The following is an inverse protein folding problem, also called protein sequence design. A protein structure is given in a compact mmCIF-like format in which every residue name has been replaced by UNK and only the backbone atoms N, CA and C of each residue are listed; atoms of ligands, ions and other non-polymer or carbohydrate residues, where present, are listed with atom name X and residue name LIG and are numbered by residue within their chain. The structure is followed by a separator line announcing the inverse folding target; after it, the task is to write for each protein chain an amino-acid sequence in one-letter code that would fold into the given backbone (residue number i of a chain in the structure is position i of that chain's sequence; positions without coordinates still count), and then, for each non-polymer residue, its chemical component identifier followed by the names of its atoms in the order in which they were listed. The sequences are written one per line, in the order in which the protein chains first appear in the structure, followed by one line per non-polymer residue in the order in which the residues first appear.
data_IF_109283744236
#
_entry.id   IF_109283744236
#
_cell.length_a   1.000
_cell.length_b   1.000
_cell.length_c   1.000
_cell.angle_alpha   90.00
_cell.angle_beta   90.00
_cell.angle_gamma   90.00
#
_symmetry.space_group_name_H-M   'P 1'
#
loop_
_entity.id
_entity.type
_entity.pdbx_description
1 polymer ?
#
# COMPACT_ATOMS: atom_id res chain seq x y z
N UNK A 1 8.67 -10.90 51.06
CA UNK A 1 7.86 -10.63 49.98
C UNK A 1 7.56 -11.49 48.82
N UNK A 2 6.50 -11.87 48.20
CA UNK A 2 6.79 -12.53 47.00
C UNK A 2 7.14 -11.52 45.81
N UNK A 3 7.73 -11.55 45.34
CA UNK A 3 7.58 -11.19 44.04
C UNK A 3 6.39 -10.10 43.39
N UNK A 4 6.28 -9.20 42.90
CA UNK A 4 4.96 -8.77 42.19
C UNK A 4 4.78 -9.73 40.83
N UNK A 5 3.90 -10.64 40.67
CA UNK A 5 3.53 -10.88 39.55
C UNK A 5 3.89 -10.19 38.42
N UNK A 6 4.60 -10.49 37.50
CA UNK A 6 4.51 -10.13 36.18
C UNK A 6 3.19 -9.59 35.96
N UNK A 7 2.97 -8.27 35.86
CA UNK A 7 1.98 -7.21 35.38
C UNK A 7 2.34 -7.62 34.13
N UNK A 8 1.36 -8.20 33.08
CA UNK A 8 1.36 -7.81 31.51
C UNK A 8 1.35 -6.37 31.23
N UNK A 9 2.42 -5.65 30.77
CA UNK A 9 2.81 -4.18 30.61
C UNK A 9 1.76 -3.98 29.33
N UNK A 10 1.01 -4.90 28.39
CA UNK A 10 0.43 -4.31 27.67
C UNK A 10 -1.20 -4.52 27.91
N UNK A 11 -1.00 -4.12 29.17
CA UNK A 11 -3.00 -4.31 30.04
C UNK A 11 -2.87 -3.67 31.11
N UNK A 12 -3.81 -2.44 30.96
CA UNK A 12 -4.05 -1.73 29.32
C UNK A 12 -3.24 -1.77 28.64
N UNK A 13 -3.47 -1.37 27.38
CA UNK A 13 -2.21 -1.26 26.41
C UNK A 13 -1.55 0.03 26.41
N UNK A 14 -0.51 0.25 26.41
CA UNK A 14 -0.26 1.77 26.04
C UNK A 14 0.41 2.17 25.14
N UNK A 15 -0.41 1.48 24.02
CA UNK A 15 0.06 1.91 22.26
C UNK A 15 -0.84 2.30 21.51
N UNK A 16 -0.49 3.12 20.66
CA UNK A 16 -1.77 4.22 20.15
C UNK A 16 -2.20 3.43 19.02
N UNK A 17 -3.75 4.02 18.53
CA UNK A 17 -4.52 3.02 17.49
C UNK A 17 -3.31 2.52 16.40
N UNK A 18 -3.74 1.25 15.71
CA UNK A 18 -3.47 0.64 14.52
C UNK A 18 -1.43 0.13 15.14
N UNK A 19 -1.49 -0.18 16.53
CA UNK A 19 -0.07 -0.38 16.78
C UNK A 19 -0.03 -1.83 17.44
N UNK A 20 0.65 -2.76 17.58
CA UNK A 20 0.59 -3.97 17.83
C UNK A 20 1.56 -3.66 19.62
N UNK A 21 0.61 -4.50 20.83
CA UNK A 21 1.88 -4.30 21.82
C UNK A 21 2.55 -5.59 21.89
N UNK A 22 3.72 -5.48 22.35
CA UNK A 22 4.58 -6.58 22.90
C UNK A 22 5.47 -6.55 24.41
N UNK A 23 5.10 -7.46 24.72
CA UNK A 23 6.07 -7.55 25.96
C UNK A 23 7.41 -7.92 25.70
N UNK A 24 8.53 -7.29 26.10
CA UNK A 24 9.84 -7.65 26.08
C UNK A 24 10.80 -7.26 27.26
N UNK A 25 10.59 -8.22 28.19
CA UNK A 25 11.37 -8.60 29.49
C UNK A 25 10.62 -7.71 30.87
N UNK A 26 9.19 -7.64 30.52
CA UNK A 26 8.28 -6.95 31.94
C UNK A 26 8.38 -5.51 30.83
N UNK A 27 8.39 -4.74 29.97
CA UNK A 27 8.06 -3.65 29.13
C UNK A 27 7.66 -3.38 27.61
N UNK A 28 6.20 -3.25 27.79
CA UNK A 28 5.99 -2.82 26.62
C UNK A 28 6.44 -2.16 25.47
N UNK A 29 6.32 -2.74 24.72
CA UNK A 29 7.10 -2.57 23.05
C UNK A 29 5.71 -2.11 21.76
N UNK A 30 6.12 -0.95 21.56
CA UNK A 30 4.78 -0.70 20.69
C UNK A 30 5.40 -0.92 18.95
N UNK A 31 4.65 -1.66 18.22
CA UNK A 31 4.96 -1.23 16.68
C UNK A 31 3.73 -0.99 15.85
N UNK A 32 3.88 -0.29 14.74
CA UNK A 32 2.59 -0.41 13.96
C UNK A 32 2.08 -1.86 13.25
N UNK A 33 0.92 -1.93 13.32
CA UNK A 33 0.25 -3.02 12.29
C UNK A 33 1.10 -2.91 11.08
N UNK A 34 1.24 -3.79 10.15
CA UNK A 34 1.52 -3.48 8.73
C UNK A 34 1.23 -2.86 7.92
N UNK A 35 1.51 -2.13 7.25
CA UNK A 35 1.31 -1.06 6.22
C UNK A 35 0.83 0.61 6.61
N UNK A 36 1.03 0.04 8.38
CA UNK A 36 0.79 1.60 9.03
C UNK A 36 2.13 2.37 9.45
N UNK A 37 2.02 3.39 9.30
CA UNK A 37 3.36 4.00 9.97
C UNK A 37 3.07 5.37 10.89
N UNK A 38 3.90 5.61 11.41
CA UNK A 38 4.41 6.68 12.52
C UNK A 38 4.53 6.27 13.67
N UNK A 39 3.69 7.16 15.14
CA UNK A 39 4.70 6.62 16.30
C UNK A 39 3.40 5.54 17.05
N UNK A 40 4.02 4.38 16.97
CA UNK A 40 3.60 3.06 17.45
C UNK A 40 3.15 3.82 19.04
N UNK A 41 3.01 4.68 19.69
CA UNK A 41 3.10 5.30 21.11
C UNK A 41 1.87 5.68 20.61
N UNK A 42 1.19 6.97 20.13
CA UNK A 42 0.32 7.81 19.68
C UNK A 42 -0.62 7.24 18.51
N UNK A 43 -0.26 6.83 17.58
CA UNK A 43 -1.29 6.38 16.71
C UNK A 43 -0.40 6.45 15.64
N UNK A 44 -0.36 5.00 14.50
CA UNK A 44 -0.27 4.43 13.29
C UNK A 44 -1.39 4.51 12.50
N UNK A 45 -0.71 5.45 11.19
CA UNK A 45 -1.67 5.81 9.98
C UNK A 45 -1.65 5.03 8.74
N UNK A 46 -2.13 4.47 7.78
CA UNK A 46 -2.15 4.28 6.55
C UNK A 46 -1.13 5.47 5.73
N UNK A 47 -0.52 4.83 4.65
CA UNK A 47 0.31 5.66 3.85
C UNK A 47 -0.51 6.80 3.53
N UNK A 48 -1.89 6.49 2.62
CA UNK A 48 -3.00 6.93 1.73
C UNK A 48 -4.16 6.05 2.29
N UNK A 49 -5.65 7.28 2.39
CA UNK A 49 -7.00 7.00 2.42
C UNK A 49 -7.36 7.63 0.90
N UNK A 50 -7.30 8.39 0.55
CA UNK A 50 -7.63 8.63 -1.09
C UNK A 50 -6.25 8.71 -1.79
N UNK A 51 -6.48 9.10 -3.54
CA UNK A 51 -5.58 8.68 -4.37
C UNK A 51 -4.80 10.36 -4.35
N UNK A 52 -5.05 10.95 -4.09
CA UNK A 52 -4.49 12.23 -4.09
C UNK A 52 -2.96 12.74 -2.82
N UNK A 53 -4.06 11.77 -1.84
CA UNK A 53 -2.31 11.42 -0.70
C UNK A 53 -1.30 11.12 -1.46
N UNK A 54 -1.62 10.77 -2.59
CA UNK A 54 -0.44 9.64 -3.09
C UNK A 54 0.35 10.57 -4.28
N UNK A 55 1.68 10.79 -4.78
CA UNK A 55 2.00 11.43 -6.25
C UNK A 55 1.19 11.12 -7.27
N UNK A 56 0.97 11.92 -8.14
CA UNK A 56 0.31 11.85 -9.66
C UNK A 56 0.23 10.86 -10.17
N UNK A 57 1.70 10.20 -10.01
CA UNK A 57 1.79 8.51 -11.06
C UNK A 57 1.75 7.04 -10.09
N UNK A 58 0.75 7.42 -9.02
CA UNK A 58 0.59 6.38 -8.19
C UNK A 58 -0.89 6.57 -7.58
N UNK A 59 -1.65 5.59 -7.19
CA UNK A 59 -2.87 5.20 -6.19
C UNK A 59 -2.44 4.91 -5.10
N UNK A 60 -4.01 4.80 -4.75
CA UNK A 60 -4.27 4.48 -3.01
C UNK A 60 -4.65 3.29 -3.28
N UNK A 61 -3.86 2.13 -3.31
CA UNK A 61 -4.32 0.81 -3.46
C UNK A 61 -3.64 0.21 -1.93
N UNK A 62 -5.09 -0.32 -1.29
CA UNK A 62 -4.73 -0.68 -0.08
C UNK A 62 -4.28 -0.11 0.69
N UNK A 63 -4.12 1.17 0.88
CA UNK A 63 -3.92 1.75 2.12
C UNK A 63 -2.36 2.35 1.66
N UNK A 64 -1.51 2.06 0.31
CA UNK A 64 -0.71 2.08 -0.19
C UNK A 64 -0.67 2.61 -1.22
N UNK A 65 0.20 3.96 -1.59
CA UNK A 65 0.67 4.70 -2.79
C UNK A 65 1.25 3.62 -4.17
N UNK A 66 0.70 2.73 -4.28
CA UNK A 66 0.92 1.77 -5.67
C UNK A 66 0.95 2.69 -7.08
N UNK A 67 1.92 2.09 -7.81
CA UNK A 67 1.85 2.02 -9.39
C UNK A 67 0.39 0.97 -9.66
N UNK A 68 -0.54 2.17 -10.24
CA UNK A 68 -2.03 1.54 -10.86
C UNK A 68 -1.59 0.69 -12.19
N UNK A 69 -0.28 1.01 -12.76
CA UNK A 69 -0.33 0.39 -13.94
C UNK A 69 0.31 -1.26 -14.28
N UNK A 70 0.40 -1.74 -12.54
CA UNK A 70 0.75 -3.20 -12.24
C UNK A 70 -0.69 -4.36 -12.55
N UNK A 71 -0.59 -4.83 -13.83
CA UNK A 71 -1.57 -5.80 -14.27
C UNK A 71 -2.86 -5.13 -14.86
N UNK A 72 -2.97 -3.73 -15.14
CA UNK A 72 -4.11 -2.69 -15.50
C UNK A 72 -4.12 -3.38 -17.30
N UNK A 73 -2.90 -3.51 -17.88
CA UNK A 73 -2.59 -3.30 -19.01
C UNK A 73 -2.60 -4.53 -20.21
N UNK A 74 -2.98 -4.95 -21.06
CA UNK A 74 -2.41 -6.08 -21.43
C UNK A 74 -1.00 -6.22 -21.84
N UNK A 75 -0.33 -7.00 -22.44
CA UNK A 75 0.88 -7.58 -22.85
C UNK A 75 0.44 -6.90 -24.26
N UNK A 76 1.94 -6.40 -24.49
CA UNK A 76 2.21 -5.45 -25.53
C UNK A 76 1.25 -3.98 -25.64
N UNK A 77 0.64 -3.74 -24.11
CA UNK A 77 0.12 -2.40 -24.59
C UNK A 77 1.52 -1.30 -23.69
N UNK A 78 1.30 -0.22 -23.63
CA UNK A 78 1.95 0.90 -23.21
C UNK A 78 0.76 1.36 -21.88
N UNK A 79 1.10 1.18 -20.46
CA UNK A 79 0.68 1.97 -19.85
C UNK A 79 1.40 3.39 -19.44
N UNK A 80 0.28 4.57 -19.06
CA UNK A 80 0.60 5.51 -18.72
C UNK A 80 -0.43 5.94 -17.44
N UNK A 81 0.40 6.93 -16.02
CA UNK A 81 -0.78 6.83 -15.11
C UNK A 81 -0.90 8.42 -15.36
N UNK A 82 -2.52 8.46 -15.75
CA UNK A 82 -3.21 9.83 -15.53
C UNK A 82 -4.07 9.94 -14.63
N UNK A 83 -3.38 11.16 -13.69
CA UNK A 83 -4.23 11.42 -12.55
C UNK A 83 -5.10 10.12 -11.67
N UNK A 84 -3.63 9.57 -11.06
CA UNK A 84 -3.87 8.58 -10.65
C UNK A 84 -4.45 7.13 -10.76
N UNK A 85 -4.95 7.30 -12.35
CA UNK A 85 -5.72 5.94 -13.07
C UNK A 85 -4.71 5.52 -14.74
N UNK A 86 -4.72 3.88 -14.53
CA UNK A 86 -4.12 3.36 -15.63
C UNK A 86 -4.97 3.81 -16.87
N UNK A 87 -4.08 4.75 -17.57
CA UNK A 87 -4.30 4.96 -19.40
C UNK A 87 -3.50 3.92 -20.29
N UNK A 88 -4.19 2.87 -21.06
CA UNK A 88 -3.41 1.80 -21.22
C UNK A 88 -3.61 2.44 -22.94
N UNK A 89 -2.52 2.04 -23.83
CA UNK A 89 -2.35 2.84 -25.42
C UNK A 89 -1.62 1.33 -25.84
N UNK A 90 -1.24 0.71 -27.56
CA UNK A 90 -0.91 0.36 -28.21
C UNK A 90 -0.07 1.05 -28.77
N UNK A 91 1.33 0.63 -28.15
CA UNK A 91 2.60 1.36 -29.29
C UNK A 91 2.74 1.46 -30.73
N UNK A 92 3.14 2.64 -31.07
CA UNK A 92 3.24 2.70 -32.67
C UNK A 92 3.60 1.66 -33.51
N UNK A 93 2.65 1.15 -34.27
CA UNK A 93 2.78 -0.54 -35.34
C UNK A 93 2.03 -1.19 -34.57
N UNK A 94 1.69 -0.76 -33.73
CA UNK A 94 0.17 -1.88 -33.39
C UNK A 94 -1.04 -1.46 -33.41
N UNK A 95 -2.19 -2.22 -33.26
CA UNK A 95 -3.40 -1.99 -33.24
C UNK A 95 -4.07 -3.13 -32.28
N UNK A 96 -5.94 -3.16 -31.40
CA UNK A 96 -6.30 -3.86 -30.67
C UNK A 96 -7.03 -3.25 -30.02
N UNK A 97 -7.15 -3.68 -28.92
CA UNK A 97 -7.77 -3.54 -27.35
C UNK A 97 -6.68 -3.69 -26.77
N UNK A 98 -6.23 -2.05 -25.54
CA UNK A 98 -4.46 -2.05 -24.63
C UNK A 98 -5.16 -2.79 -23.68
N UNK A 99 -6.25 -3.12 -23.22
CA UNK A 99 -6.68 -3.97 -22.08
C UNK A 99 -7.00 -5.53 -22.54
N UNK A 100 -6.83 -5.96 -23.21
CA UNK A 100 -6.93 -7.35 -24.09
C UNK A 100 -5.96 -7.80 -24.56
N UNK A 101 -5.24 -7.25 -25.54
CA UNK A 101 -3.91 -7.68 -26.82
C UNK A 101 -3.76 -6.83 -27.72
N UNK A 102 -2.80 -6.25 -27.93
CA UNK A 102 -2.08 -5.02 -28.59
C UNK A 102 -1.35 -6.21 -29.96
N UNK A 103 -1.54 -6.19 -31.47
CA UNK A 103 -0.84 -7.09 -32.56
C UNK A 103 0.06 -5.83 -33.24
N UNK A 104 0.64 -6.50 -34.13
CA UNK A 104 1.23 -5.82 -35.10
C UNK A 104 -0.02 -5.42 -36.46
N UNK A 105 0.58 -4.18 -36.53
CA UNK A 105 -0.22 -3.57 -37.92
C UNK A 105 0.41 -4.47 -39.06
N UNK A 106 -0.53 -5.47 -39.77
CA UNK A 106 -0.48 -6.27 -41.22
C UNK A 106 -0.29 -5.04 -42.37
N UNK A 107 0.26 -4.25 -42.87
CA UNK A 107 -0.15 -3.89 -43.99
C UNK A 107 -0.10 -5.05 -44.92
N UNK A 108 -1.36 -5.17 -45.92
CA UNK A 108 -1.48 -5.92 -46.65
C UNK A 108 -2.08 -5.50 -48.07
#
# INVERSE_FOLDING_TARGET
RPPPNPTNPCVPSPCGANAVCRDLYGTAVCSCNPEFYGNPYESCRPECVVDTDCTADRACIGSKCQNPCSGACAQNALCQVINHVPSCSCPSGFEGNPFRYCQPITNT
#
